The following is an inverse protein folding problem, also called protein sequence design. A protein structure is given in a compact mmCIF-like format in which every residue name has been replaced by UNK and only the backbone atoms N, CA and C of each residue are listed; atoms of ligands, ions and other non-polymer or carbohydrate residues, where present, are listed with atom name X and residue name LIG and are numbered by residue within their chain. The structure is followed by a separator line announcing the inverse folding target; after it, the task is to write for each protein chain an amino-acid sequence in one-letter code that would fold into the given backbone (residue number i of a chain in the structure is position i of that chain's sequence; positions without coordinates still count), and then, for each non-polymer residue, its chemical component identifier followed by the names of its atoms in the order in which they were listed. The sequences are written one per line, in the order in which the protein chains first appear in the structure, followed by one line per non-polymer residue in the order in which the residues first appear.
data_IF_010257120165
#
_entry.id   IF_010257120165
#
_cell.length_a   1.000
_cell.length_b   1.000
_cell.length_c   1.000
_cell.angle_alpha   90.00
_cell.angle_beta   90.00
_cell.angle_gamma   90.00
#
_symmetry.space_group_name_H-M   'P 1'
#
loop_
_entity.id
_entity.type
_entity.pdbx_description
1 polymer ?
#
# COMPACT_ATOMS: atom_id res chain seq x y z
N UNK A 1 -6.27 40.03 2.98
CA UNK A 1 -6.33 38.71 2.19
C UNK A 1 -7.40 38.01 1.89
N UNK A 2 -8.49 39.26 1.56
CA UNK A 2 -9.79 38.26 1.46
C UNK A 2 -10.73 38.03 -0.11
N UNK A 3 -10.03 39.10 -1.16
CA UNK A 3 -10.52 39.41 -2.14
C UNK A 3 -10.23 38.58 -3.34
N UNK A 4 -10.18 37.63 -3.37
CA UNK A 4 -9.15 36.78 -4.62
C UNK A 4 -9.72 35.47 -5.36
N UNK A 5 -10.22 34.77 -4.32
CA UNK A 5 -11.00 33.75 -4.53
C UNK A 5 -11.75 32.83 -3.58
N UNK A 6 -13.10 32.30 -4.32
CA UNK A 6 -14.35 31.98 -3.84
C UNK A 6 -13.82 30.74 -3.62
N UNK A 7 -13.69 30.13 -1.97
CA UNK A 7 -13.50 29.05 -1.78
C UNK A 7 -15.17 28.53 -0.83
N UNK A 8 -14.65 27.44 -1.35
CA UNK A 8 -16.11 26.41 -0.63
C UNK A 8 -15.13 25.25 0.45
N UNK A 9 -16.23 25.89 1.97
CA UNK A 9 -15.38 24.80 2.88
C UNK A 9 -16.50 23.93 2.72
N UNK A 10 -16.16 22.45 3.19
CA UNK A 10 -16.90 21.36 2.43
C UNK A 10 -16.96 20.39 3.58
N UNK A 11 -16.70 21.14 4.94
CA UNK A 11 -16.19 20.44 6.20
C UNK A 11 -14.77 19.71 6.72
N UNK A 12 -15.12 18.60 7.33
CA UNK A 12 -14.17 17.90 7.58
C UNK A 12 -14.21 17.20 6.39
N UNK A 13 -12.37 16.82 6.38
CA UNK A 13 -11.78 15.63 5.35
C UNK A 13 -11.92 14.28 5.97
N UNK A 14 -12.85 13.47 5.18
CA UNK A 14 -13.24 12.07 5.38
C UNK A 14 -12.26 11.34 4.17
N UNK A 15 -11.83 11.98 3.04
CA UNK A 15 -10.97 10.94 2.14
C UNK A 15 -10.03 12.16 2.02
N UNK A 16 -8.41 11.40 1.75
CA UNK A 16 -7.63 12.23 1.20
C UNK A 16 -6.45 11.15 0.04
N UNK A 17 -6.70 11.64 -1.19
CA UNK A 17 -6.04 10.88 -2.20
C UNK A 17 -6.53 8.84 -1.59
N UNK A 18 -7.57 9.09 -1.17
CA UNK A 18 -8.45 7.78 -1.49
C UNK A 18 -7.50 7.11 0.32
N UNK A 19 -7.24 7.63 0.68
CA UNK A 19 -7.04 7.25 2.81
C UNK A 19 -7.99 8.11 3.07
N UNK A 20 -8.74 6.93 3.69
CA UNK A 20 -9.82 7.33 5.01
C UNK A 20 -9.25 7.61 6.26
N UNK A 21 -10.14 9.20 6.41
CA UNK A 21 -9.50 9.67 7.35
C UNK A 21 -11.08 9.85 8.74
N UNK A 22 -10.48 9.31 9.67
CA UNK A 22 -11.48 9.67 10.76
C UNK A 22 -11.05 10.60 11.54
N UNK A 23 -11.73 11.39 12.16
CA UNK A 23 -10.80 12.62 12.78
C UNK A 23 -12.23 12.82 13.91
N UNK A 24 -11.22 12.67 15.19
CA UNK A 24 -11.98 12.77 16.48
C UNK A 24 -11.45 14.31 16.91
N UNK A 25 -12.15 13.91 18.26
CA UNK A 25 -11.94 15.32 19.14
C UNK A 25 -10.08 15.40 19.58
N UNK A 26 -9.84 14.25 19.37
CA UNK A 26 -8.87 13.97 20.46
C UNK A 26 -7.58 13.32 19.09
N UNK A 27 -7.79 12.97 17.95
CA UNK A 27 -6.94 12.59 17.20
C UNK A 27 -7.57 12.54 16.02
N UNK A 28 -6.91 11.53 14.68
CA UNK A 28 -6.84 11.40 13.22
C UNK A 28 -6.63 10.53 12.98
N UNK A 29 -7.20 9.70 12.82
CA UNK A 29 -6.89 7.70 12.08
C UNK A 29 -6.88 7.64 10.81
N UNK A 30 -5.88 7.33 10.20
CA UNK A 30 -5.44 6.71 8.74
C UNK A 30 -6.07 5.70 8.28
N UNK A 31 -7.14 4.93 7.76
CA UNK A 31 -7.08 3.71 7.43
C UNK A 31 -7.09 3.51 5.61
N UNK A 32 -6.81 2.58 5.33
CA UNK A 32 -6.40 1.82 3.85
C UNK A 32 -7.11 0.71 3.74
N UNK A 33 -7.81 0.11 5.20
CA UNK A 33 -8.51 -1.55 4.77
C UNK A 33 -8.86 -1.65 3.25
N UNK A 34 -10.12 -0.68 3.17
CA UNK A 34 -10.47 -1.08 1.33
C UNK A 34 -9.56 -0.93 0.75
N UNK A 35 -8.42 -0.23 0.19
CA UNK A 35 -7.30 -0.51 -0.32
C UNK A 35 -6.32 -2.13 -0.13
N UNK A 36 -6.00 -2.47 1.21
CA UNK A 36 -5.19 -3.20 1.31
C UNK A 36 -6.29 -4.79 0.81
N UNK A 37 -7.31 -4.95 1.27
CA UNK A 37 -8.95 -5.58 0.20
C UNK A 37 -8.05 -5.82 -0.88
N UNK A 38 -8.07 -4.83 -1.83
CA UNK A 38 -8.08 -4.88 -3.12
C UNK A 38 -7.20 -5.30 -3.72
N UNK A 39 -5.85 -4.93 -3.14
CA UNK A 39 -4.57 -5.70 -3.49
C UNK A 39 -4.62 -7.03 -3.37
N UNK A 40 -5.64 -7.69 -2.44
CA UNK A 40 -4.97 -9.30 -1.99
C UNK A 40 -5.99 -9.84 -3.04
N UNK A 41 -6.99 -9.31 -3.08
CA UNK A 41 -8.14 -9.80 -4.52
C UNK A 41 -7.39 -9.46 -5.85
N UNK A 42 -6.71 -8.51 -6.39
CA UNK A 42 -6.13 -8.50 -7.02
C UNK A 42 -4.59 -9.20 -7.38
N UNK A 43 -3.82 -9.59 -6.55
CA UNK A 43 -3.36 -10.78 -6.19
C UNK A 43 -3.30 -11.97 -6.19
N UNK A 44 -4.50 -12.59 -5.77
CA UNK A 44 -5.20 -13.65 -5.67
C UNK A 44 -4.92 -14.36 -4.42
N UNK A 45 -4.67 -13.45 -3.61
CA UNK A 45 -4.45 -14.02 -1.81
C UNK A 45 -5.50 -13.55 -1.03
N UNK A 46 -6.79 -13.37 -1.01
CA UNK A 46 -8.17 -13.69 -0.16
C UNK A 46 -8.00 -14.74 0.94
N UNK A 47 -7.85 -15.92 0.58
CA UNK A 47 -7.87 -17.04 1.13
C UNK A 47 -6.39 -17.36 2.06
N UNK A 48 -5.98 -16.17 1.78
CA UNK A 48 -4.39 -16.95 2.25
C UNK A 48 -4.40 -16.54 3.84
N UNK A 49 -3.67 -17.51 4.99
CA UNK A 49 -3.54 -17.20 5.91
C UNK A 49 -2.55 -16.11 6.68
N UNK A 50 -2.99 -15.19 7.73
CA UNK A 50 -2.27 -14.08 7.83
C UNK A 50 -0.83 -14.45 8.08
N UNK A 51 0.41 -13.44 7.93
CA UNK A 51 1.20 -13.68 8.67
C UNK A 51 1.67 -12.26 9.58
N UNK A 52 2.09 -12.91 11.03
CA UNK A 52 2.30 -11.80 11.80
C UNK A 52 4.21 -11.32 11.34
N UNK A 53 4.40 -11.96 10.75
CA UNK A 53 5.91 -11.45 9.81
C UNK A 53 6.38 -11.00 8.66
N UNK A 54 6.04 -10.03 8.10
CA UNK A 54 5.85 -9.18 6.93
C UNK A 54 6.83 -10.24 5.67
N UNK A 55 8.05 -10.69 6.45
CA UNK A 55 8.96 -11.15 5.66
C UNK A 55 9.97 -12.27 6.14
N UNK A 56 10.43 -13.23 6.01
CA UNK A 56 11.60 -14.04 6.29
C UNK A 56 13.09 -13.14 6.86
N UNK A 57 13.42 -12.89 8.24
CA UNK A 57 14.77 -12.88 8.38
C UNK A 57 15.48 -13.55 7.59
N UNK A 58 16.63 -12.12 6.96
CA UNK A 58 17.73 -13.06 6.22
C UNK A 58 17.48 -13.64 4.82
N UNK A 59 16.15 -13.78 4.53
CA UNK A 59 15.67 -13.83 3.01
C UNK A 59 16.86 -13.69 2.06
N UNK A 60 17.76 -14.52 1.19
CA UNK A 60 18.54 -13.96 0.16
C UNK A 60 18.01 -14.33 -1.27
N UNK A 61 17.26 -13.57 -2.03
CA UNK A 61 16.60 -13.45 -3.37
C UNK A 61 17.75 -13.46 -4.17
N UNK A 62 17.81 -13.71 -5.21
CA UNK A 62 18.47 -14.20 -6.49
C UNK A 62 17.26 -13.65 -7.53
N UNK A 63 18.36 -13.03 -8.57
CA UNK A 63 17.78 -12.52 -9.47
C UNK A 63 17.33 -13.72 -10.81
N UNK A 64 18.37 -14.91 -10.97
CA UNK A 64 17.96 -15.79 -11.33
C UNK A 64 17.53 -16.82 -10.95
N UNK A 65 16.28 -17.68 -11.61
CA UNK A 65 15.42 -18.15 -10.95
C UNK A 65 14.94 -19.39 -11.86
N UNK A 66 14.84 -20.55 -11.71
CA UNK A 66 14.50 -21.39 -12.78
C UNK A 66 13.23 -21.81 -13.20
N UNK A 67 12.47 -21.25 -12.16
CA UNK A 67 11.14 -20.64 -12.27
C UNK A 67 10.57 -20.65 -13.39
N UNK A 68 8.90 -20.08 -13.95
CA UNK A 68 8.87 -19.71 -15.28
C UNK A 68 8.89 -18.10 -15.33
N UNK A 69 8.75 -17.52 -16.17
CA UNK A 69 9.31 -15.47 -15.85
C UNK A 69 7.92 -15.95 -15.45
N UNK A 70 7.58 -14.87 -14.32
CA UNK A 70 6.53 -13.48 -14.34
C UNK A 70 6.11 -12.71 -15.32
N UNK A 71 4.83 -12.39 -15.15
CA UNK A 71 4.28 -10.83 -15.99
C UNK A 71 4.84 -9.70 -15.30
N UNK A 72 6.02 -9.30 -15.45
CA UNK A 72 6.81 -7.44 -15.02
C UNK A 72 5.76 -6.65 -15.02
N UNK A 73 4.25 -6.43 -15.76
CA UNK A 73 3.48 -5.23 -15.99
C UNK A 73 2.83 -6.27 -14.28
N UNK A 74 2.52 -6.97 -14.28
CA UNK A 74 1.68 -7.73 -13.15
C UNK A 74 2.49 -7.47 -11.65
N UNK A 75 3.77 -7.82 -11.97
CA UNK A 75 4.88 -7.79 -10.36
C UNK A 75 4.79 -6.67 -9.86
N UNK A 76 5.23 -5.23 -11.28
CA UNK A 76 4.87 -3.85 -11.02
C UNK A 76 3.91 -3.35 -10.55
N UNK A 77 2.79 -3.48 -10.85
CA UNK A 77 1.20 -3.50 -10.43
C UNK A 77 1.12 -3.56 -9.19
N UNK A 78 1.60 -5.31 -8.61
CA UNK A 78 1.25 -5.16 -7.17
C UNK A 78 2.38 -4.17 -6.25
N UNK A 79 3.82 -4.57 -6.76
CA UNK A 79 4.81 -3.67 -6.09
C UNK A 79 4.29 -2.21 -5.84
N UNK A 80 3.58 -1.32 -6.92
CA UNK A 80 3.79 -0.20 -6.99
C UNK A 80 2.31 0.04 -5.52
N UNK A 81 1.47 -1.06 -5.81
CA UNK A 81 0.26 -1.10 -4.85
C UNK A 81 0.29 -1.29 -3.89
N UNK A 82 1.70 -1.95 -3.35
CA UNK A 82 2.26 -2.25 -1.93
C UNK A 82 2.53 -0.81 -0.98
N UNK A 83 3.62 0.10 -2.26
CA UNK A 83 4.52 1.02 -1.85
C UNK A 83 3.21 1.97 -1.51
N UNK A 84 2.06 2.40 -1.97
CA UNK A 84 1.18 3.28 -1.90
C UNK A 84 0.73 2.84 -0.15
N UNK A 85 0.30 1.75 -0.25
CA UNK A 85 -0.14 1.11 1.68
C UNK A 85 0.89 1.37 2.65
N UNK A 86 1.98 1.66 1.93
CA UNK A 86 2.91 1.59 3.36
C UNK A 86 2.54 2.65 4.29
N UNK A 87 1.86 3.89 3.42
CA UNK A 87 1.54 4.92 4.08
C UNK A 87 0.64 4.99 5.60
N UNK A 88 0.10 3.71 5.21
CA UNK A 88 -0.94 3.37 6.34
C UNK A 88 -0.07 2.37 7.56
N UNK A 89 0.14 1.58 6.94
CA UNK A 89 0.95 0.22 7.11
C UNK A 89 2.34 0.12 7.16
N UNK A 90 3.67 0.30 7.76
CA UNK A 90 4.61 0.93 7.94
C UNK A 90 5.49 -0.04 8.16
N UNK A 91 5.34 -0.74 8.59
CA UNK A 91 5.45 -2.45 8.70
C UNK A 91 5.87 -3.51 7.93
N UNK A 92 5.29 -3.23 6.81
CA UNK A 92 6.11 -3.59 5.45
C UNK A 92 7.05 -2.79 4.68
N UNK A 93 7.44 -1.94 5.04
CA UNK A 93 8.07 -0.89 4.02
C UNK A 93 9.54 -1.46 3.74
N UNK A 94 10.10 -2.65 4.78
CA UNK A 94 11.28 -3.35 4.66
C UNK A 94 11.28 -4.35 3.38
N UNK A 95 10.42 -5.43 3.33
CA UNK A 95 9.53 -6.44 2.63
C UNK A 95 9.52 -5.62 1.26
N UNK A 96 8.68 -4.55 1.33
CA UNK A 96 8.20 -4.00 -0.06
C UNK A 96 9.65 -3.55 -0.86
N UNK A 97 10.32 -2.79 0.23
CA UNK A 97 12.27 -2.39 -0.71
C UNK A 97 12.72 -3.46 -1.20
N UNK A 98 12.82 -4.46 -0.20
CA UNK A 98 13.49 -5.45 -1.22
C UNK A 98 12.68 -6.28 -2.43
N UNK A 99 11.55 -6.32 -2.58
CA UNK A 99 10.90 -6.78 -3.92
C UNK A 99 11.09 -6.10 -4.80
N UNK A 100 10.95 -4.36 -4.31
CA UNK A 100 11.58 -3.73 -5.43
C UNK A 100 12.78 -3.88 -6.36
N UNK A 101 13.35 -4.42 -5.79
CA UNK A 101 14.73 -4.61 -6.67
C UNK A 101 14.77 -5.61 -7.53
N UNK A 102 13.86 -6.14 -7.37
CA UNK A 102 13.29 -7.35 -8.56
C UNK A 102 12.39 -6.85 -9.56
N UNK A 103 12.28 -5.68 -10.20
CA UNK A 103 11.17 -5.04 -10.90
C UNK A 103 11.13 -4.93 -12.36
N UNK A 104 12.37 -5.76 -12.73
CA UNK A 104 12.68 -5.94 -14.22
C UNK A 104 11.92 -5.92 -14.90
#
# INVERSE_FOLDING_TARGET
MKDRFSMSDLGLLSYYLGIEVRQSPRNIFLCQSGYATKILEKAGMMDCNPAHVPMEPKLKLRKTSTAPPVDATEYRSIVGSLRYLVHTRPDIAFPVGIVSRFME
#
